data_IF_417525579784
#
_entry.id   IF_417525579784
#
_cell.length_a   1.000
_cell.length_b   1.000
_cell.length_c   1.000
_cell.angle_alpha   90.00
_cell.angle_beta   90.00
_cell.angle_gamma   90.00
#
_symmetry.space_group_name_H-M   'P 1'
#
loop_
_entity.id
_entity.type
_entity.pdbx_description
1 polymer ?
#
# COMPACT_ATOMS: atom_id res chain seq x y z
N UNK A 1 -4.11 27.27 -5.49
CA UNK A 1 -3.17 27.61 -3.64
C UNK A 1 -3.82 27.51 -2.35
N UNK A 2 -3.70 26.88 -1.38
CA UNK A 2 -4.27 26.30 -0.17
C UNK A 2 -4.58 27.57 0.75
N UNK A 3 -5.49 27.78 1.23
CA UNK A 3 -5.76 28.86 2.20
C UNK A 3 -4.99 29.45 3.05
N UNK A 4 -3.83 28.72 3.53
CA UNK A 4 -2.83 28.87 4.36
C UNK A 4 -1.79 28.56 4.07
N UNK A 5 -0.74 28.57 4.03
CA UNK A 5 1.03 28.61 3.53
C UNK A 5 0.90 27.00 4.18
N UNK A 6 1.49 26.10 3.75
CA UNK A 6 2.00 24.55 4.10
C UNK A 6 3.23 25.26 4.47
N UNK A 7 3.78 24.58 5.77
CA UNK A 7 5.11 24.19 6.38
C UNK A 7 5.61 23.00 6.48
N UNK A 8 6.90 22.87 5.05
CA UNK A 8 7.39 21.13 5.70
C UNK A 8 8.78 21.72 6.45
N UNK A 9 8.84 20.42 7.27
CA UNK A 9 9.93 20.69 8.03
C UNK A 9 10.49 19.56 7.62
N UNK A 10 12.43 19.53 7.29
CA UNK A 10 12.91 18.33 7.26
C UNK A 10 13.45 17.28 8.01
N UNK A 11 12.99 16.20 7.25
CA UNK A 11 13.12 15.19 8.58
C UNK A 11 13.78 14.11 7.16
N UNK A 12 14.03 12.70 8.05
CA UNK A 12 14.79 11.76 7.27
C UNK A 12 13.87 11.03 6.66
N UNK A 13 13.86 10.70 4.90
CA UNK A 13 12.47 9.93 4.84
C UNK A 13 12.27 8.97 5.26
N UNK A 14 12.95 8.19 6.00
CA UNK A 14 13.45 6.69 6.38
C UNK A 14 12.67 6.39 7.75
N UNK A 15 13.31 7.66 8.15
CA UNK A 15 12.45 7.60 9.78
C UNK A 15 10.79 7.68 9.59
N UNK A 16 10.34 8.92 8.90
CA UNK A 16 9.25 9.18 8.54
C UNK A 16 8.12 7.85 8.21
N UNK A 17 9.06 6.99 7.46
CA UNK A 17 7.97 6.11 6.68
C UNK A 17 7.75 4.88 7.99
N UNK A 18 8.88 4.57 8.47
CA UNK A 18 9.36 3.34 9.89
C UNK A 18 8.26 3.73 10.76
N UNK A 19 8.37 5.22 10.86
CA UNK A 19 7.38 6.06 11.99
C UNK A 19 5.83 5.74 11.69
N UNK A 20 5.25 5.91 10.01
CA UNK A 20 3.96 5.68 10.16
C UNK A 20 3.56 4.64 9.67
N UNK A 21 4.46 3.56 9.38
CA UNK A 21 4.48 1.96 8.73
C UNK A 21 4.20 1.59 10.92
N UNK A 22 4.74 1.75 11.87
CA UNK A 22 4.93 1.25 13.11
C UNK A 22 3.68 1.97 14.12
N UNK A 23 2.99 3.24 13.38
CA UNK A 23 2.22 4.15 14.60
C UNK A 23 0.70 4.00 14.25
N UNK A 24 0.37 2.58 15.86
CA UNK A 24 -0.89 1.75 15.68
C UNK A 24 -2.11 2.75 15.30
N UNK A 25 -2.52 4.37 14.53
CA UNK A 25 -3.66 4.73 14.22
C UNK A 25 -3.61 3.88 12.95
N UNK A 26 -2.69 3.42 11.91
CA UNK A 26 -2.57 2.75 10.97
C UNK A 26 -2.24 1.62 10.81
N UNK A 27 -2.43 0.98 11.97
CA UNK A 27 -2.41 -0.66 12.24
C UNK A 27 -3.59 -1.45 11.41
N UNK A 28 -4.27 -0.61 10.81
CA UNK A 28 -5.99 -1.60 10.25
C UNK A 28 -6.25 -0.66 9.26
N UNK A 29 -4.93 -0.05 8.93
CA UNK A 29 -5.35 0.83 7.51
C UNK A 29 -4.26 0.76 6.57
N UNK A 30 -3.55 -0.21 6.99
CA UNK A 30 -2.22 -0.71 5.81
C UNK A 30 -2.46 -1.96 5.74
N UNK A 31 -2.91 -2.32 3.81
CA UNK A 31 -2.59 -3.84 3.31
C UNK A 31 -1.08 -3.91 2.80
N UNK A 32 -0.89 -5.26 3.50
CA UNK A 32 0.30 -5.86 3.07
C UNK A 32 0.54 -6.66 1.91
N UNK A 33 -0.94 -7.51 1.66
CA UNK A 33 -1.22 -8.47 1.42
C UNK A 33 -1.52 -8.37 -0.18
N UNK A 34 -0.98 -8.37 -0.88
CA UNK A 34 -1.13 -8.63 -2.23
C UNK A 34 -2.43 -9.21 -2.86
N UNK A 35 -3.33 -9.19 -3.58
CA UNK A 35 -4.87 -9.14 -4.12
C UNK A 35 -5.47 -8.36 -5.22
N UNK A 36 -6.34 -9.44 -6.11
CA UNK A 36 -6.50 -8.95 -7.25
C UNK A 36 -8.62 -8.68 -6.65
N UNK A 37 -8.66 -7.54 -7.17
CA UNK A 37 -9.79 -6.23 -6.77
C UNK A 37 -10.75 -6.57 -8.23
N UNK A 38 -12.27 -7.71 -8.55
CA UNK A 38 -12.91 -6.93 -9.66
C UNK A 38 -14.11 -6.62 -9.11
N UNK A 39 -14.48 -5.85 -10.13
CA UNK A 39 -16.12 -5.56 -10.37
C UNK A 39 -17.15 -6.38 -9.99
N UNK A 40 -16.63 -7.34 -10.18
CA UNK A 40 -18.06 -8.50 -10.17
C UNK A 40 -17.05 -9.70 -10.53
N UNK A 41 -18.22 -11.25 -10.24
CA UNK A 41 -17.77 -12.30 -10.00
C UNK A 41 -16.56 -12.97 -11.34
N UNK A 42 -17.49 -12.36 -12.20
CA UNK A 42 -17.13 -12.78 -13.90
C UNK A 42 -15.18 -12.28 -13.75
N UNK A 43 -14.75 -11.40 -13.19
CA UNK A 43 -13.91 -10.46 -13.55
C UNK A 43 -13.52 -9.48 -14.50
N UNK A 44 -14.64 -9.44 -14.42
CA UNK A 44 -14.72 -8.56 -15.87
C UNK A 44 -13.87 -6.93 -16.41
N UNK A 45 -13.66 -6.50 -14.69
CA UNK A 45 -12.55 -5.34 -14.76
C UNK A 45 -11.98 -5.69 -13.34
N UNK A 46 -10.94 -5.40 -13.48
CA UNK A 46 -9.32 -5.48 -12.19
C UNK A 46 -10.02 -3.70 -12.54
N UNK A 47 -9.84 -3.68 -10.46
CA UNK A 47 -10.24 -2.62 -9.69
C UNK A 47 -8.88 -2.32 -9.17
N UNK A 48 -8.07 -0.85 -9.29
CA UNK A 48 -6.56 -0.62 -9.06
C UNK A 48 -7.28 1.03 -8.02
N UNK A 49 -7.16 0.71 -6.74
CA UNK A 49 -7.46 1.84 -5.91
C UNK A 49 -5.81 1.62 -5.18
N UNK A 50 -5.39 0.99 -4.66
CA UNK A 50 -3.63 0.83 -4.38
C UNK A 50 -2.73 0.47 -4.56
N UNK A 51 -0.81 0.35 -4.37
CA UNK A 51 -0.42 -0.56 -4.59
C UNK A 51 -0.31 -2.08 -4.69
N UNK A 52 -0.75 -2.46 -3.57
CA UNK A 52 -1.46 -4.10 -3.32
C UNK A 52 -2.38 -4.55 -3.93
N UNK A 53 -3.38 -3.52 -4.92
CA UNK A 53 -4.58 -4.00 -5.45
C UNK A 53 -3.90 -4.43 -7.23
N UNK A 54 -2.79 -3.86 -7.17
CA UNK A 54 -2.02 -4.00 -8.82
C UNK A 54 -1.38 -5.28 -9.26
N UNK A 55 -1.33 -5.75 -10.44
CA UNK A 55 -0.83 -6.96 -11.32
C UNK A 55 0.41 -7.26 -10.60
N UNK A 56 1.55 -6.13 -10.69
CA UNK A 56 2.83 -6.22 -10.36
C UNK A 56 3.30 -6.58 -8.92
N UNK A 57 1.83 -6.05 -7.80
CA UNK A 57 2.38 -6.25 -6.38
C UNK A 57 2.07 -8.21 -6.37
N UNK A 58 0.90 -8.56 -6.94
CA UNK A 58 0.88 -9.72 -7.26
C UNK A 58 1.89 -10.62 -7.95
N UNK A 59 1.96 -10.86 -9.05
CA UNK A 59 3.15 -10.46 -9.60
C UNK A 59 4.45 -11.39 -9.06
N UNK A 60 4.87 -10.47 -7.71
CA UNK A 60 5.89 -10.23 -7.47
C UNK A 60 5.67 -11.27 -5.89
N UNK A 61 4.56 -11.10 -5.13
CA UNK A 61 4.09 -11.87 -4.32
C UNK A 61 3.73 -13.56 -4.31
N UNK A 62 3.52 -13.59 -5.59
CA UNK A 62 3.48 -14.79 -5.99
C UNK A 62 4.70 -15.42 -6.71
N UNK A 63 5.86 -14.92 -6.50
CA UNK A 63 7.10 -15.10 -6.92
C UNK A 63 7.75 -15.99 -5.50
N UNK A 64 7.16 -15.14 -4.11
CA UNK A 64 8.11 -15.42 -3.14
C UNK A 64 7.39 -17.04 -2.68
N UNK A 65 8.35 -17.82 -1.89
CA UNK A 65 7.81 -18.73 -1.19
C UNK A 65 6.81 -18.41 -0.41
N UNK A 66 6.15 -19.92 -0.02
CA UNK A 66 4.80 -19.79 1.11
C UNK A 66 5.37 -19.53 2.37
N UNK A 67 4.36 -18.61 2.93
CA UNK A 67 4.59 -17.65 4.17
C UNK A 67 5.77 -16.60 4.40
N UNK A 68 6.36 -16.21 3.03
CA UNK A 68 6.85 -14.81 2.82
C UNK A 68 5.35 -14.18 2.38
N UNK A 69 6.12 -12.56 2.94
CA UNK A 69 5.18 -11.34 2.29
C UNK A 69 6.29 -10.60 1.68
N UNK A 70 5.69 -9.41 0.48
CA UNK A 70 6.38 -8.71 0.09
C UNK A 70 6.89 -7.60 0.57
N UNK A 71 6.23 -7.16 1.89
CA UNK A 71 6.68 -6.47 3.08
C UNK A 71 6.85 -6.51 4.20
#
# INVERSE_FOLDING_TARGET
>A
PTKSPIVLYWRDPLECILNIFNHPLFHDRMDYSARRVYTCAQKACHVYTEWMTRDHAWEIQSALPAGATLL
#
